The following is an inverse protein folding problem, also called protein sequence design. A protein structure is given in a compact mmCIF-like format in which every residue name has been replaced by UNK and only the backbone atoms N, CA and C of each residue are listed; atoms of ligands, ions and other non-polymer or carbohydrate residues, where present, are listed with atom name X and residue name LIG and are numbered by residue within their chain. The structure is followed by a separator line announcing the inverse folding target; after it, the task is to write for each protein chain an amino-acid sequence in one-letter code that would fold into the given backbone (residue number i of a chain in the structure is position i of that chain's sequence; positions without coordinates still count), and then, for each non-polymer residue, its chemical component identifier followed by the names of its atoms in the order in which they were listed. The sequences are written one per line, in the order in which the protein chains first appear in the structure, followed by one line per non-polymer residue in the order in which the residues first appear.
data_IF_102350236352
#
_entry.id   IF_102350236352
#
_cell.length_a   1.000
_cell.length_b   1.000
_cell.length_c   1.000
_cell.angle_alpha   90.00
_cell.angle_beta   90.00
_cell.angle_gamma   90.00
#
_symmetry.space_group_name_H-M   'P 1'
#
loop_
_entity.id
_entity.type
_entity.pdbx_description
1 polymer ?
#
# COMPACT_ATOMS: atom_id res chain seq x y z
N UNK A 1 17.65 1.10 7.22
CA UNK A 1 16.23 1.02 6.28
C UNK A 1 15.35 2.47 6.04
N UNK A 2 15.29 2.96 4.81
CA UNK A 2 14.39 4.53 4.97
C UNK A 2 13.51 4.24 4.34
N UNK A 3 12.59 4.97 4.61
CA UNK A 3 11.28 5.53 3.81
C UNK A 3 11.05 6.68 3.23
N UNK A 4 11.15 6.55 1.85
CA UNK A 4 10.74 8.14 1.16
C UNK A 4 9.53 8.19 0.58
N UNK A 5 9.01 9.73 1.07
CA UNK A 5 7.81 9.59 1.12
C UNK A 5 7.71 10.48 -0.62
N UNK A 6 7.18 10.53 -1.32
CA UNK A 6 7.30 10.87 -2.79
C UNK A 6 6.06 11.02 -3.40
N UNK A 7 6.40 11.05 -5.15
CA UNK A 7 4.66 11.03 -5.66
C UNK A 7 5.24 10.25 -7.18
N UNK A 8 4.23 10.47 -8.00
CA UNK A 8 4.66 9.49 -9.40
C UNK A 8 5.60 9.63 -10.42
N UNK A 9 6.05 10.91 -10.05
CA UNK A 9 7.32 11.17 -10.97
C UNK A 9 8.95 10.95 -10.29
N UNK A 10 8.41 10.46 -9.32
CA UNK A 10 9.83 9.78 -8.52
C UNK A 10 10.62 8.34 -9.87
N UNK A 11 11.58 9.22 -10.48
CA UNK A 11 12.30 8.12 -11.51
C UNK A 11 12.69 6.73 -10.67
N UNK A 12 12.78 6.52 -9.13
CA UNK A 12 13.01 5.12 -8.62
C UNK A 12 11.93 4.86 -8.52
N UNK A 13 10.68 5.66 -8.08
CA UNK A 13 9.41 4.58 -8.13
C UNK A 13 9.21 3.84 -9.28
N UNK A 14 9.28 4.59 -10.67
CA UNK A 14 8.97 4.74 -12.29
C UNK A 14 9.65 3.47 -12.43
N UNK A 15 10.95 2.90 -12.40
CA UNK A 15 11.91 2.21 -12.46
C UNK A 15 11.64 0.87 -11.76
N UNK A 16 11.19 1.01 -10.23
CA UNK A 16 10.73 -0.30 -9.97
C UNK A 16 9.39 -0.62 -9.80
N UNK A 17 8.62 0.24 -10.26
CA UNK A 17 7.25 -0.16 -11.11
C UNK A 17 7.51 -1.10 -12.00
N UNK A 18 8.01 -0.41 -12.89
CA UNK A 18 8.29 -0.87 -14.82
C UNK A 18 8.86 -2.31 -14.43
N UNK A 19 9.52 -3.02 -13.20
CA UNK A 19 10.52 -3.78 -13.14
C UNK A 19 9.14 -5.18 -12.82
N UNK A 20 8.19 -4.37 -12.61
CA UNK A 20 7.15 -5.73 -12.41
C UNK A 20 6.36 -5.15 -13.45
N UNK A 21 6.12 -4.79 -14.40
CA UNK A 21 5.62 -4.63 -15.45
C UNK A 21 4.24 -4.15 -15.63
N UNK A 22 4.53 -2.94 -14.26
CA UNK A 22 3.57 -1.97 -13.95
C UNK A 22 2.73 -0.66 -14.39
N UNK A 23 1.83 0.17 -14.80
CA UNK A 23 1.72 1.08 -15.16
C UNK A 23 0.25 2.00 -14.32
N UNK A 24 0.44 2.78 -13.40
CA UNK A 24 0.17 2.99 -12.58
C UNK A 24 -0.99 4.62 -13.03
N UNK A 25 -2.11 4.74 -12.58
CA UNK A 25 -3.14 6.29 -12.66
C UNK A 25 -3.02 6.51 -11.78
N UNK A 26 -2.24 7.64 -11.90
CA UNK A 26 -2.33 8.57 -10.71
C UNK A 26 -2.41 8.59 -9.26
N UNK A 27 -1.47 7.87 -8.63
CA UNK A 27 -1.03 7.83 -6.82
C UNK A 27 -1.30 9.10 -6.49
N UNK A 28 -1.76 9.28 -5.61
CA UNK A 28 -1.62 10.44 -4.51
C UNK A 28 -0.09 10.53 -3.72
N UNK A 29 -0.13 9.40 -3.51
CA UNK A 29 1.08 9.42 -2.36
C UNK A 29 1.98 7.94 -3.00
N UNK A 30 3.30 7.72 -2.60
CA UNK A 30 4.16 6.74 -3.12
C UNK A 30 5.42 6.77 -2.24
N UNK A 31 5.35 5.47 -1.41
CA UNK A 31 6.40 4.71 -0.73
C UNK A 31 7.35 4.75 -0.94
N UNK A 32 8.73 4.89 -1.18
CA UNK A 32 9.65 3.77 -1.50
C UNK A 32 10.64 3.58 0.36
N UNK A 33 10.34 2.16 0.36
CA UNK A 33 11.53 1.77 1.37
C UNK A 33 12.92 1.60 0.24
N UNK A 34 14.04 1.96 1.00
CA UNK A 34 15.57 1.81 0.95
C UNK A 34 16.29 1.33 1.70
N UNK A 35 17.20 0.62 1.30
CA UNK A 35 18.09 -0.47 1.47
C UNK A 35 19.41 -0.09 1.10
N UNK A 36 20.67 0.21 1.75
CA UNK A 36 21.82 0.56 0.84
C UNK A 36 21.69 0.97 -0.34
N UNK A 37 21.16 1.93 -0.57
CA UNK A 37 20.82 2.78 -1.91
C UNK A 37 19.84 1.99 -2.63
N UNK A 38 19.46 1.38 -2.54
CA UNK A 38 18.16 0.58 -3.60
C UNK A 38 17.38 0.24 -2.85
N UNK A 39 16.06 0.38 -3.82
CA UNK A 39 14.69 0.40 -3.21
C UNK A 39 14.34 -0.97 -3.22
N UNK A 40 13.60 -1.74 -2.03
CA UNK A 40 13.67 -2.86 -1.53
C UNK A 40 11.96 -2.90 -1.45
N UNK A 41 11.02 -1.74 -1.69
CA UNK A 41 9.62 -2.23 -2.05
C UNK A 41 9.13 -0.90 -1.93
N UNK A 42 8.10 -0.69 -2.47
CA UNK A 42 7.27 0.37 -2.82
C UNK A 42 5.48 -0.31 -2.54
N UNK A 43 4.58 1.32 -2.14
CA UNK A 43 3.37 1.13 -1.83
C UNK A 43 2.76 2.70 -1.95
N UNK A 44 1.90 2.67 -2.94
CA UNK A 44 0.97 3.81 -3.39
C UNK A 44 -0.58 3.83 -2.64
N UNK A 45 -1.21 4.53 -2.31
CA UNK A 45 -2.62 4.96 -2.64
C UNK A 45 -3.20 6.20 -3.05
N UNK A 46 -4.10 5.93 -3.68
CA UNK A 46 -4.85 7.04 -4.05
C UNK A 46 -6.54 7.19 -3.50
N UNK A 47 -7.32 8.43 -3.67
CA UNK A 47 -8.22 8.86 -2.98
C UNK A 47 -9.16 7.62 -3.54
N UNK A 48 -10.05 7.00 -2.68
CA UNK A 48 -11.10 5.91 -3.48
C UNK A 48 -12.42 6.69 -2.93
N UNK A 49 -12.85 7.69 -2.22
CA UNK A 49 -14.12 8.34 -1.78
C UNK A 49 -14.19 9.61 -0.92
N UNK A 50 -15.43 10.01 -0.66
CA UNK A 50 -14.62 11.39 0.61
C UNK A 50 -14.02 10.83 1.77
N UNK A 51 -13.95 9.72 2.23
CA UNK A 51 -13.52 9.29 3.52
C UNK A 51 -12.59 7.85 3.48
N UNK A 52 -12.38 7.56 2.68
CA UNK A 52 -11.44 6.13 2.48
C UNK A 52 -10.33 6.60 1.49
N UNK A 53 -8.92 5.92 1.05
CA UNK A 53 -8.06 6.06 0.66
C UNK A 53 -8.01 4.31 -0.10
N UNK A 54 -7.32 4.20 -1.57
CA UNK A 54 -7.12 2.82 -1.74
C UNK A 54 -5.92 2.72 -2.06
N UNK A 55 -5.39 1.52 -1.57
CA UNK A 55 -3.70 1.22 -1.61
C UNK A 55 -3.53 0.34 -3.18
N UNK A 56 -3.01 1.03 -4.12
CA UNK A 56 -3.21 0.75 -4.98
C UNK A 56 -1.82 -0.40 -5.45
N UNK A 57 -0.69 -0.13 -4.84
CA UNK A 57 0.14 -0.69 -4.75
C UNK A 57 1.05 -1.44 -3.44
N UNK A 58 1.28 -2.92 -3.92
CA UNK A 58 2.45 -2.90 -2.72
C UNK A 58 3.43 -4.01 -3.74
N UNK A 59 4.66 -3.41 -3.87
CA UNK A 59 5.74 -4.30 -4.63
C UNK A 59 7.04 -4.26 -3.89
N UNK A 60 7.70 -5.69 -3.82
CA UNK A 60 7.89 -5.87 -2.49
C UNK A 60 9.53 -7.33 -3.46
N UNK A 61 10.55 -6.47 -3.45
CA UNK A 61 11.85 -7.26 -4.31
C UNK A 61 12.46 -8.21 -3.52
N UNK A 62 12.48 -8.25 -2.32
CA UNK A 62 12.87 -9.93 -1.07
C UNK A 62 11.80 -10.68 -0.55
N UNK A 63 12.01 -11.78 -0.91
CA UNK A 63 11.20 -13.09 -0.23
C UNK A 63 11.67 -12.67 1.12
N UNK A 64 12.99 -13.04 1.34
CA UNK A 64 13.13 -13.22 2.78
C UNK A 64 12.60 -12.42 4.21
N UNK A 65 12.48 -10.94 3.39
CA UNK A 65 12.04 -9.94 5.00
C UNK A 65 10.80 -9.23 3.97
N UNK A 66 9.97 -9.95 3.15
CA UNK A 66 8.66 -9.59 2.91
C UNK A 66 7.74 -8.82 3.40
N UNK A 67 7.09 -9.73 5.01
CA UNK A 67 6.31 -9.51 5.65
C UNK A 67 6.90 -8.35 6.68
N UNK A 68 8.37 -7.79 6.68
CA UNK A 68 8.67 -6.95 7.73
C UNK A 68 8.48 -5.56 7.14
N UNK A 69 9.05 -5.93 5.60
CA UNK A 69 8.95 -4.71 4.46
C UNK A 69 7.57 -4.11 4.30
N UNK A 70 6.57 -5.28 4.22
CA UNK A 70 4.91 -4.91 3.81
C UNK A 70 4.75 -4.11 5.32
N UNK A 71 4.32 -4.53 6.41
CA UNK A 71 4.66 -4.21 7.35
C UNK A 71 4.53 -2.49 7.67
N UNK A 72 5.99 -2.49 7.56
CA UNK A 72 6.81 -0.72 7.54
C UNK A 72 5.92 0.04 6.31
N UNK A 73 6.04 -0.47 5.25
CA UNK A 73 4.82 0.32 4.27
C UNK A 73 3.79 0.64 4.31
N UNK A 74 2.71 -0.14 4.98
CA UNK A 74 1.53 -0.25 5.11
C UNK A 74 1.41 0.79 6.20
N UNK A 75 1.67 0.55 7.25
CA UNK A 75 1.56 1.47 8.84
C UNK A 75 1.96 3.11 8.31
N UNK A 76 3.21 3.14 7.69
CA UNK A 76 3.64 4.55 7.06
C UNK A 76 3.15 5.04 6.17
N UNK A 77 1.71 4.48 5.66
CA UNK A 77 0.86 4.66 4.46
C UNK A 77 -0.71 4.95 5.16
N UNK A 78 -0.71 4.34 6.25
CA UNK A 78 -2.09 4.17 7.07
C UNK A 78 -2.13 5.44 7.67
N UNK A 79 -0.38 5.72 8.42
CA UNK A 79 -0.44 7.25 9.27
C UNK A 79 -0.30 8.21 8.14
N UNK A 80 0.17 8.08 6.98
CA UNK A 80 -0.53 9.58 6.04
C UNK A 80 -2.13 9.72 5.68
N UNK A 81 -2.63 8.52 5.67
CA UNK A 81 -3.96 8.35 5.21
C UNK A 81 -4.68 9.30 6.36
N UNK A 82 -4.53 8.74 7.27
CA UNK A 82 -4.89 9.29 9.19
C UNK A 82 -4.76 11.25 9.17
N UNK A 83 -3.47 11.26 8.55
CA UNK A 83 -3.38 12.67 8.48
C UNK A 83 -3.72 14.08 7.83
N UNK A 84 -4.08 13.05 6.52
CA UNK A 84 -5.13 13.46 5.29
C UNK A 84 -6.34 13.26 5.70
N UNK A 85 -7.06 13.27 6.90
CA UNK A 85 -8.43 13.18 7.27
C UNK A 85 -9.32 11.91 6.51
N UNK A 86 -8.57 10.79 6.09
CA UNK A 86 -9.51 9.56 6.00
C UNK A 86 -9.76 8.84 7.35
N UNK A 87 -10.73 8.01 6.76
CA UNK A 87 -11.84 7.29 8.02
C UNK A 87 -11.27 5.92 7.77
N UNK A 88 -10.78 5.29 6.83
CA UNK A 88 -10.45 4.09 6.58
C UNK A 88 -9.63 3.86 5.21
N UNK A 89 -9.34 2.63 4.96
CA UNK A 89 -8.54 2.83 3.91
C UNK A 89 -8.44 1.22 3.51
N UNK A 90 -8.26 0.54 2.48
CA UNK A 90 -9.03 -0.01 1.05
C UNK A 90 -7.93 -0.79 0.16
N UNK A 91 -8.34 -1.99 0.52
CA UNK A 91 -7.27 -2.85 -1.09
C UNK A 91 -7.95 -4.05 -1.08
N UNK A 92 -7.96 -3.91 -2.73
CA UNK A 92 -8.43 -4.64 -3.77
C UNK A 92 -7.32 -6.04 -3.88
N UNK A 93 -7.93 -7.19 -4.41
CA UNK A 93 -7.18 -8.57 -5.00
C UNK A 93 -7.59 -9.02 -6.11
N UNK A 94 -6.76 -9.67 -7.04
CA UNK A 94 -7.41 -9.98 -8.48
C UNK A 94 -7.79 -11.73 -7.84
N UNK A 95 -7.85 -12.03 -6.95
CA UNK A 95 -7.97 -13.50 -6.34
C UNK A 95 -8.05 -14.00 -4.90
N UNK A 96 -9.14 -14.47 -4.34
CA UNK A 96 -9.10 -14.86 -2.98
C UNK A 96 -7.47 -15.56 -2.63
N UNK A 97 -6.83 -16.22 -3.33
CA UNK A 97 -5.65 -17.19 -3.32
C UNK A 97 -4.39 -15.94 -3.18
N UNK A 98 -4.47 -14.70 -2.89
CA UNK A 98 -3.53 -14.08 -3.41
C UNK A 98 -2.22 -13.91 -1.72
N UNK A 99 -1.08 -14.22 -1.70
CA UNK A 99 -0.32 -14.41 -0.83
C UNK A 99 -0.17 -13.14 0.34
N UNK A 100 -0.02 -11.90 -0.46
CA UNK A 100 -0.57 -10.61 0.64
C UNK A 100 -2.09 -10.50 1.33
N UNK A 101 -3.07 -11.43 1.25
CA UNK A 101 -3.92 -11.42 1.98
C UNK A 101 -3.97 -11.70 3.33
N UNK A 102 -2.43 -12.61 3.48
CA UNK A 102 -2.59 -12.97 5.01
C UNK A 102 -1.45 -11.84 5.62
N UNK A 103 -0.91 -10.78 5.03
CA UNK A 103 -0.71 -9.37 5.67
C UNK A 103 -1.26 -8.49 5.89
N UNK A 104 -2.78 -8.53 5.11
CA UNK A 104 -3.58 -7.61 5.55
C UNK A 104 -4.39 -8.27 7.15
N UNK A 105 -4.91 -8.80 6.77
CA UNK A 105 -5.15 -9.77 7.88
C UNK A 105 -4.26 -9.81 9.56
N UNK A 106 -3.20 -10.12 9.09
CA UNK A 106 -2.51 -9.50 10.47
C UNK A 106 -2.18 -7.98 10.88
N UNK A 107 -2.52 -7.62 9.84
CA UNK A 107 -2.57 -5.74 10.41
C UNK A 107 -4.01 -5.11 10.56
N UNK A 108 -4.97 -6.31 10.62
CA UNK A 108 -6.24 -5.88 11.40
C UNK A 108 -7.61 -5.62 10.01
N UNK A 109 -7.24 -6.13 9.02
CA UNK A 109 -8.09 -5.70 7.41
C UNK A 109 -9.22 -6.60 7.71
N UNK A 110 -9.87 -6.38 7.36
CA UNK A 110 -11.07 -7.51 7.75
C UNK A 110 -11.90 -7.10 6.17
N UNK A 111 -12.26 -8.46 5.42
CA UNK A 111 -12.70 -8.48 4.59
C UNK A 111 -14.26 -8.35 4.15
N UNK A 112 -14.30 -7.54 3.28
CA UNK A 112 -15.43 -6.82 3.25
C UNK A 112 -16.09 -6.98 1.58
N UNK A 113 -17.73 -6.52 1.82
CA UNK A 113 -18.36 -6.77 -0.04
C UNK A 113 -17.85 -6.17 -1.00
N UNK A 114 -17.06 -6.52 -1.50
CA UNK A 114 -16.16 -5.93 -2.64
C UNK A 114 -16.75 -5.73 -4.40
N UNK A 115 -18.44 -5.88 -4.21
CA UNK A 115 -19.40 -5.75 -5.84
C UNK A 115 -18.47 -6.45 -7.14
N UNK A 116 -18.26 -8.00 -6.20
CA UNK A 116 -17.13 -9.05 -7.28
C UNK A 116 -15.69 -9.19 -6.99
N UNK A 117 -14.62 -7.82 -6.54
CA UNK A 117 -13.95 -8.31 -6.16
C UNK A 117 -13.43 -8.18 -4.54
N UNK A 118 -12.40 -9.03 -4.43
CA UNK A 118 -11.45 -9.80 -3.13
C UNK A 118 -11.40 -8.42 -2.46
N UNK A 119 -12.12 -7.33 -1.73
CA UNK A 119 -11.90 -6.23 -0.88
C UNK A 119 -11.40 -6.46 0.97
N UNK A 120 -10.87 -5.87 1.41
CA UNK A 120 -10.22 -5.56 2.38
C UNK A 120 -10.22 -4.19 2.97
N UNK A 121 -10.61 -4.05 3.92
CA UNK A 121 -11.13 -2.77 4.56
C UNK A 121 -10.25 -2.38 6.26
N UNK A 122 -9.61 -1.58 6.09
CA UNK A 122 -9.37 -1.37 7.87
C UNK A 122 -9.52 0.05 7.93
N UNK A 123 -10.74 0.05 9.14
CA UNK A 123 -11.42 1.53 9.98
C UNK A 123 -9.56 1.84 10.86
N UNK A 124 -9.60 3.47 10.25
CA UNK A 124 -9.35 4.02 11.51
C UNK A 124 -9.67 4.39 13.05
N UNK A 125 -9.41 3.58 13.65
CA UNK A 125 -9.80 4.52 15.06
C UNK A 125 -9.68 5.75 15.14
N UNK A 126 -10.34 6.64 15.25
CA UNK A 126 -10.70 7.84 15.61
C UNK A 126 -10.21 7.83 17.36
N UNK A 127 -9.11 8.25 17.46
CA UNK A 127 -8.46 8.72 18.84
C UNK A 127 -9.62 10.01 19.36
N UNK A 128 -10.67 9.35 19.56
CA UNK A 128 -11.33 10.44 20.59
C UNK A 128 -10.79 10.63 22.20
#
# INVERSE_FOLDING_TARGET
MEIIVTDERDERFIKFCDSFGCFLEEPQVVLLLTSFGKTVGCTSFKVYDSDSAEITTLFLNSYDDRERIAYKLIRQLEKIAIEYDFKSIIVNFDSEEDILIGIFEKLDYVKVDGAGEVQYKKEFKTLF
#
